data_IF_593086390571
#
_entry.id   IF_593086390571
#
_cell.length_a   1.000
_cell.length_b   1.000
_cell.length_c   1.000
_cell.angle_alpha   90.00
_cell.angle_beta   90.00
_cell.angle_gamma   90.00
#
_symmetry.space_group_name_H-M   'P 1'
#
loop_
_entity.id
_entity.type
_entity.pdbx_description
1 polymer ?
#
# COMPACT_ATOMS: atom_id res chain seq x y z
N UNK A 1 13.54 -22.43 9.74
CA UNK A 1 12.46 -20.96 10.53
C UNK A 1 12.14 -20.40 8.85
N UNK A 2 10.75 -20.52 9.11
CA UNK A 2 10.39 -19.30 8.33
C UNK A 2 11.19 -17.88 8.23
N UNK A 3 11.16 -17.39 6.63
CA UNK A 3 11.56 -16.12 6.27
C UNK A 3 10.72 -14.78 7.06
N UNK A 4 11.21 -14.06 7.80
CA UNK A 4 10.44 -12.76 7.81
C UNK A 4 10.58 -11.75 7.24
N UNK A 5 8.85 -11.74 6.09
CA UNK A 5 8.84 -11.06 5.44
C UNK A 5 7.95 -9.59 6.23
N UNK A 6 8.78 -8.28 5.59
CA UNK A 6 7.78 -7.13 6.39
C UNK A 6 7.30 -6.34 5.55
N UNK A 7 6.82 -5.40 5.64
CA UNK A 7 5.79 -4.02 4.96
C UNK A 7 6.78 -3.10 5.76
N UNK A 8 6.75 -2.46 4.72
CA UNK A 8 7.40 -0.59 4.92
C UNK A 8 6.55 -0.12 4.00
N UNK A 9 6.25 1.01 4.66
CA UNK A 9 5.19 2.45 4.08
C UNK A 9 6.09 3.70 4.28
N UNK A 10 6.49 4.47 3.24
CA UNK A 10 6.67 5.36 3.43
C UNK A 10 5.84 6.37 2.46
N UNK A 11 5.78 7.49 3.09
CA UNK A 11 4.90 8.41 2.45
C UNK A 11 5.42 9.94 2.36
N UNK A 12 6.35 10.13 1.00
CA UNK A 12 6.26 11.50 1.05
C UNK A 12 5.05 12.75 1.08
N UNK A 13 5.18 14.02 0.21
CA UNK A 13 4.09 14.94 0.30
C UNK A 13 3.48 14.78 -0.77
N UNK A 14 3.67 14.37 -1.91
CA UNK A 14 2.90 13.76 -2.89
C UNK A 14 2.84 12.57 -3.69
N UNK A 15 3.84 11.57 -3.07
CA UNK A 15 3.89 9.87 -3.32
C UNK A 15 3.97 8.94 -2.16
N UNK A 16 2.66 8.06 -2.36
CA UNK A 16 3.19 6.62 -1.55
C UNK A 16 4.33 5.66 -2.32
N UNK A 17 4.92 5.04 -1.67
CA UNK A 17 5.79 4.16 -1.34
C UNK A 17 5.78 3.20 -0.72
N UNK A 18 5.73 2.26 -1.25
CA UNK A 18 5.42 0.60 -0.30
C UNK A 18 6.12 -0.75 -1.21
N UNK A 19 7.24 -0.75 -0.04
CA UNK A 19 8.48 -2.09 -0.25
C UNK A 19 7.86 -3.34 0.64
N UNK A 20 7.84 -4.50 0.12
CA UNK A 20 7.77 -5.96 0.65
C UNK A 20 9.49 -6.46 1.25
N UNK A 21 9.68 -6.39 2.39
CA UNK A 21 11.35 -6.75 2.54
C UNK A 21 11.04 -8.18 2.93
N UNK A 22 12.40 -9.15 2.62
CA UNK A 22 12.10 -10.53 3.23
C UNK A 22 14.31 -10.88 3.71
N UNK A 23 14.14 -11.18 4.82
CA UNK A 23 15.34 -10.83 5.00
C UNK A 23 16.30 -9.62 5.12
N UNK A 24 15.31 -8.47 5.36
CA UNK A 24 16.40 -6.89 4.57
C UNK A 24 16.53 -6.92 3.24
N UNK A 25 15.99 -7.90 2.06
CA UNK A 25 15.63 -7.58 0.66
C UNK A 25 15.00 -7.28 0.13
N UNK A 26 14.70 -5.80 -0.52
CA UNK A 26 13.76 -5.75 -1.40
C UNK A 26 13.16 -6.60 -2.41
N UNK A 27 12.07 -7.26 -2.54
CA UNK A 27 11.46 -8.03 -2.69
C UNK A 27 10.14 -7.27 -4.32
N UNK A 28 9.38 -6.98 -3.55
CA UNK A 28 8.05 -5.82 -4.38
C UNK A 28 8.21 -4.75 -3.88
N UNK A 29 8.31 -3.33 -4.36
CA UNK A 29 8.63 -2.25 -4.36
C UNK A 29 7.05 -1.48 -5.45
N UNK A 30 6.37 -0.79 -5.33
CA UNK A 30 5.34 -0.04 -5.39
C UNK A 30 5.06 1.41 -5.03
N UNK A 31 5.12 1.85 -6.03
CA UNK A 31 5.08 3.68 -5.87
C UNK A 31 3.69 3.69 -6.75
N UNK A 32 3.16 5.25 -6.13
CA UNK A 32 1.86 5.96 -6.59
C UNK A 32 2.80 6.86 -7.86
N UNK A 33 3.87 6.88 -7.88
CA UNK A 33 4.06 7.66 -9.01
C UNK A 33 4.20 6.99 -10.32
N UNK A 34 4.43 5.49 -10.31
CA UNK A 34 4.47 4.79 -11.40
C UNK A 34 3.38 5.45 -12.57
N UNK A 35 3.25 5.42 -13.73
CA UNK A 35 2.49 5.71 -14.95
C UNK A 35 1.13 5.19 -14.34
N UNK A 36 1.39 3.75 -14.18
CA UNK A 36 -0.19 3.06 -13.98
C UNK A 36 -1.24 3.76 -13.28
N UNK A 37 -0.67 3.66 -11.92
CA UNK A 37 -1.52 4.63 -10.93
C UNK A 37 -1.59 6.11 -10.98
N UNK A 38 -0.52 6.78 -11.72
CA UNK A 38 -1.12 8.27 -12.68
C UNK A 38 -2.55 8.09 -13.19
N UNK A 39 -2.60 7.33 -14.15
CA UNK A 39 -3.50 7.52 -14.83
C UNK A 39 -4.79 6.75 -14.32
N UNK A 40 -5.03 5.68 -13.42
CA UNK A 40 -6.15 5.39 -12.84
C UNK A 40 -6.47 6.36 -12.20
N UNK A 41 -5.48 7.76 -11.57
CA UNK A 41 -5.62 8.28 -10.55
C UNK A 41 -6.78 9.29 -11.74
N UNK A 42 -6.33 9.50 -12.60
CA UNK A 42 -6.09 11.10 -13.30
C UNK A 42 -7.72 10.31 -14.42
N UNK A 43 -7.93 9.30 -14.16
CA UNK A 43 -9.24 8.87 -15.12
C UNK A 43 -10.28 8.80 -13.87
N UNK A 44 -9.99 8.62 -12.64
CA UNK A 44 -11.16 8.45 -11.85
C UNK A 44 -11.33 10.24 -11.04
N UNK A 45 -10.67 10.66 -11.38
CA UNK A 45 -10.74 12.61 -11.00
C UNK A 45 -11.74 12.64 -12.28
N UNK A 46 -11.44 12.22 -13.52
CA UNK A 46 -12.47 12.73 -14.33
C UNK A 46 -13.68 12.26 -14.77
N UNK A 47 -14.07 11.25 -13.96
CA UNK A 47 -15.25 10.25 -13.58
C UNK A 47 -15.80 10.85 -12.90
N UNK A 48 -15.54 12.05 -11.55
CA UNK A 48 -16.26 12.07 -10.86
C UNK A 48 -16.80 11.17 -9.83
N UNK A 49 -15.89 9.38 -9.89
CA UNK A 49 -16.87 8.64 -8.95
C UNK A 49 -16.50 8.74 -7.57
N UNK A 50 -17.50 8.94 -6.96
CA UNK A 50 -17.29 8.98 -5.26
C UNK A 50 -17.26 7.89 -5.00
N UNK A 51 -17.13 6.66 -5.79
CA UNK A 51 -16.81 5.06 -5.40
C UNK A 51 -15.19 4.92 -5.48
N UNK A 52 -14.58 5.42 -6.35
CA UNK A 52 -13.16 5.41 -6.35
C UNK A 52 -12.22 6.41 -5.47
N UNK A 53 -12.64 6.58 -4.55
CA UNK A 53 -12.06 7.79 -3.75
C UNK A 53 -10.79 6.94 -2.60
N UNK A 54 -10.13 6.01 -3.32
CA UNK A 54 -8.79 5.76 -2.61
C UNK A 54 -7.68 5.09 -3.52
N UNK A 55 -7.09 5.86 -3.98
CA UNK A 55 -5.63 5.76 -4.59
C UNK A 55 -4.87 4.58 -3.83
N UNK A 56 -4.97 4.64 -2.52
CA UNK A 56 -4.70 3.44 -1.65
C UNK A 56 -5.33 2.43 -1.94
N UNK A 57 -6.65 2.11 -2.00
CA UNK A 57 -7.09 0.76 -2.07
C UNK A 57 -6.55 0.20 -3.05
N UNK A 58 -6.70 0.88 -4.47
CA UNK A 58 -5.78 0.73 -5.80
C UNK A 58 -4.83 -0.42 -5.56
N UNK A 59 -4.05 0.45 -4.92
CA UNK A 59 -1.90 0.28 -4.41
C UNK A 59 -2.30 -1.12 -3.88
N UNK A 60 -3.10 -0.88 -2.68
CA UNK A 60 -3.47 -1.78 -1.68
C UNK A 60 -4.17 -3.65 -2.53
N UNK A 61 -4.74 -3.33 -3.53
CA UNK A 61 -4.94 -4.51 -4.71
C UNK A 61 -4.05 -5.09 -5.13
N UNK A 62 -3.49 -3.89 -5.83
CA UNK A 62 -2.23 -4.37 -6.51
C UNK A 62 -1.04 -4.88 -5.80
N UNK A 63 -0.97 -4.55 -4.16
CA UNK A 63 0.14 -5.13 -3.40
C UNK A 63 -0.30 -6.45 -3.41
N UNK A 64 -1.79 -7.00 -3.27
CA UNK A 64 -1.86 -7.91 -2.72
C UNK A 64 -1.72 -9.10 -3.70
N UNK A 65 -2.30 -8.72 -5.14
CA UNK A 65 -1.88 -9.52 -6.63
C UNK A 65 -0.47 -9.65 -6.64
N UNK A 66 0.63 -8.58 -6.07
CA UNK A 66 2.21 -8.95 -6.36
C UNK A 66 2.56 -9.87 -5.41
N UNK A 67 1.88 -10.21 -4.08
CA UNK A 67 2.31 -10.81 -3.21
C UNK A 67 1.82 -12.05 -3.20
N UNK A 68 0.77 -12.26 -3.71
CA UNK A 68 0.42 -13.90 -4.39
C UNK A 68 0.95 -14.51 -5.16
N UNK A 69 1.41 -13.66 -6.54
CA UNK A 69 2.49 -13.68 -7.30
C UNK A 69 3.88 -14.27 -6.79
N UNK A 70 4.46 -13.43 -5.99
CA UNK A 70 5.55 -13.52 -5.43
C UNK A 70 5.54 -14.41 -3.78
N UNK A 71 4.51 -15.45 -4.26
CA UNK A 71 4.34 -17.02 -3.21
C UNK A 71 4.37 -16.64 -1.56
N UNK A 72 3.86 -14.96 -1.21
CA UNK A 72 4.21 -13.76 0.01
C UNK A 72 2.07 -14.36 0.45
N UNK A 73 2.52 -15.75 1.50
CA UNK A 73 0.80 -15.51 1.96
C UNK A 73 1.02 -14.46 3.54
N UNK A 74 2.14 -14.58 4.11
CA UNK A 74 2.13 -13.67 5.34
C UNK A 74 2.80 -12.55 4.94
N UNK A 75 2.40 -11.53 5.60
CA UNK A 75 3.19 -9.96 5.77
C UNK A 75 3.40 -9.69 7.62
N UNK A 76 4.60 -9.39 8.06
CA UNK A 76 4.30 -8.48 9.27
C UNK A 76 4.58 -7.62 9.10
N UNK A 77 3.76 -6.84 9.79
CA UNK A 77 3.53 -5.53 10.25
C UNK A 77 3.86 -4.60 10.87
N UNK A 78 4.68 -3.90 10.79
CA UNK A 78 5.56 -2.75 12.00
C UNK A 78 4.55 -2.45 12.94
N UNK A 79 4.42 -2.38 13.89
CA UNK A 79 3.90 -2.07 15.49
C UNK A 79 3.77 -0.34 15.00
N UNK A 80 4.85 0.39 14.60
CA UNK A 80 5.04 1.82 14.23
C UNK A 80 4.03 2.26 13.05
N UNK A 81 3.46 1.65 12.58
CA UNK A 81 2.51 1.30 11.53
C UNK A 81 1.46 1.49 11.89
N UNK A 82 1.25 0.39 12.65
CA UNK A 82 0.03 0.26 13.37
C UNK A 82 -0.66 1.89 13.90
N UNK A 83 0.96 2.32 14.81
CA UNK A 83 0.51 3.64 15.45
C UNK A 83 0.30 4.73 14.56
N UNK A 84 0.90 4.72 13.45
CA UNK A 84 0.99 5.99 12.39
C UNK A 84 -0.86 5.87 11.70
N UNK A 85 -1.32 4.86 11.70
CA UNK A 85 -2.42 4.70 10.86
C UNK A 85 -4.03 4.20 12.20
N UNK A 86 -3.39 4.07 13.54
CA UNK A 86 -4.55 4.18 14.74
C UNK A 86 -5.68 5.16 14.61
N UNK A 87 -5.10 6.85 14.42
CA UNK A 87 -5.56 7.92 14.52
C UNK A 87 -6.76 8.19 13.09
N UNK A 88 -6.06 7.30 12.13
CA UNK A 88 -7.12 7.47 10.66
C UNK A 88 -7.86 6.14 10.61
N UNK A 89 -8.26 5.19 11.54
CA UNK A 89 -9.05 4.09 11.46
C UNK A 89 -10.37 3.85 12.74
N UNK A 90 -9.29 4.96 13.90
CA UNK A 90 -10.66 5.48 14.82
C UNK A 90 -11.41 6.71 15.34
N UNK A 91 -10.88 7.67 13.96
CA UNK A 91 -12.22 8.64 13.71
C UNK A 91 -13.21 8.64 13.18
N UNK A 92 -14.05 8.65 14.11
CA UNK A 92 -15.69 8.69 14.30
C UNK A 92 -16.30 7.68 13.93
N UNK A 93 -16.57 6.74 15.07
CA UNK A 93 -17.60 6.05 15.63
C UNK A 93 -17.98 6.97 16.84
N UNK A 94 -19.23 7.70 16.80
CA UNK A 94 -20.11 8.37 17.98
C UNK A 94 -21.64 8.53 17.64
#
# INVERSE_FOLDING_TARGET
MDKLVFLNIQKSNKYLYISILKNNTNIITISSNKKYFQTVYSINKYLKNKSFNNINNIIFSYMKEKMLESGIKYLFLNKKLINLYKNSFYRNHS
#
